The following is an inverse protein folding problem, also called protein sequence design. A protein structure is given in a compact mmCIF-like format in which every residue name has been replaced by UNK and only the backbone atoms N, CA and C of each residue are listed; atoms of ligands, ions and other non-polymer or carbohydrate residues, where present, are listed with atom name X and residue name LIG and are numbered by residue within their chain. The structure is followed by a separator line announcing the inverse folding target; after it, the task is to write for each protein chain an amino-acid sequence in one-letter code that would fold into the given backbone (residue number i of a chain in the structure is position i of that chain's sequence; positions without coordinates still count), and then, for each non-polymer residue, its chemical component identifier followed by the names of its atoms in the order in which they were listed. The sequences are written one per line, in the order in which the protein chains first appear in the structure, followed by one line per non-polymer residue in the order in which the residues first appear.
data_IF_081049545225
#
_entry.id   IF_081049545225
#
_cell.length_a   1.000
_cell.length_b   1.000
_cell.length_c   1.000
_cell.angle_alpha   90.00
_cell.angle_beta   90.00
_cell.angle_gamma   90.00
#
_symmetry.space_group_name_H-M   'P 1'
#
loop_
_entity.id
_entity.type
_entity.pdbx_description
1 polymer ?
#
# COMPACT_ATOMS: atom_id res chain seq x y z
N UNK A 1 17.35 0.79 4.85
CA UNK A 1 16.58 0.63 5.69
C UNK A 1 16.82 0.83 7.36
N UNK A 2 15.55 2.18 7.53
CA UNK A 2 15.89 2.55 9.14
C UNK A 2 15.11 1.81 9.91
N UNK A 3 15.59 0.91 10.72
CA UNK A 3 15.36 -0.22 11.58
C UNK A 3 14.64 0.81 13.12
N UNK A 4 14.25 0.41 13.42
CA UNK A 4 14.25 1.06 15.48
C UNK A 4 14.79 1.35 15.82
N UNK A 5 15.70 1.99 16.07
CA UNK A 5 16.41 1.94 17.12
C UNK A 5 16.03 2.44 18.80
N UNK A 6 16.53 2.17 20.06
CA UNK A 6 16.58 2.84 21.03
C UNK A 6 17.45 3.89 22.01
N UNK A 7 17.10 4.68 22.33
CA UNK A 7 18.38 5.75 23.00
C UNK A 7 17.45 5.90 24.70
N UNK A 8 18.64 6.12 25.51
CA UNK A 8 18.24 6.48 27.25
C UNK A 8 17.80 7.78 26.74
N UNK A 9 16.87 8.49 27.25
CA UNK A 9 15.98 10.03 27.19
C UNK A 9 16.84 10.94 27.29
N UNK A 10 18.11 10.83 28.47
CA UNK A 10 18.85 11.94 28.55
C UNK A 10 20.10 11.80 28.11
N UNK A 11 20.09 10.35 26.92
CA UNK A 11 21.23 10.72 26.02
C UNK A 11 21.59 11.52 24.85
N UNK A 12 22.98 12.38 24.50
CA UNK A 12 22.80 12.47 23.31
C UNK A 12 23.18 12.09 22.22
N UNK A 13 22.67 10.38 22.65
CA UNK A 13 23.12 9.52 21.66
C UNK A 13 21.93 9.36 20.30
N UNK A 14 20.86 10.18 20.54
CA UNK A 14 19.41 10.00 19.78
C UNK A 14 20.47 11.19 18.91
N UNK A 15 21.13 12.03 19.22
CA UNK A 15 21.55 13.56 17.82
C UNK A 15 22.28 12.54 17.29
N UNK A 16 23.14 12.05 17.92
CA UNK A 16 24.40 11.50 16.90
C UNK A 16 24.20 9.88 15.98
N UNK A 17 23.11 9.22 16.32
CA UNK A 17 22.27 8.62 15.76
C UNK A 17 21.57 9.44 14.50
N UNK A 18 20.76 10.07 14.49
CA UNK A 18 20.03 11.06 13.59
C UNK A 18 20.94 11.62 12.77
N UNK A 19 22.25 12.29 13.10
CA UNK A 19 23.44 12.21 12.34
C UNK A 19 23.95 11.33 11.65
N UNK A 20 24.31 10.00 12.17
CA UNK A 20 24.48 9.00 11.08
C UNK A 20 23.75 8.63 9.96
N UNK A 21 22.52 9.09 10.14
CA UNK A 21 21.43 8.68 9.13
C UNK A 21 21.43 9.49 7.48
N UNK A 22 22.30 10.80 7.80
CA UNK A 22 22.81 11.46 6.61
C UNK A 22 23.22 10.66 5.92
N UNK A 23 23.03 10.57 4.37
CA UNK A 23 23.53 9.67 3.63
C UNK A 23 25.34 10.46 3.15
N UNK A 24 25.60 9.19 3.36
CA UNK A 24 27.25 8.87 3.43
C UNK A 24 27.73 8.69 1.83
N UNK A 25 27.19 7.28 1.64
CA UNK A 25 27.72 6.61 0.25
C UNK A 25 26.41 6.63 -0.53
N UNK A 26 25.02 6.43 -0.16
CA UNK A 26 23.75 6.63 -0.80
C UNK A 26 23.38 7.80 -0.96
N UNK A 27 22.74 7.78 -2.40
CA UNK A 27 22.20 9.42 -3.07
C UNK A 27 20.73 9.99 -1.86
N UNK A 28 20.39 8.46 -1.29
CA UNK A 28 19.01 8.84 -0.54
C UNK A 28 18.80 7.89 0.77
N UNK A 29 18.20 8.25 1.94
CA UNK A 29 17.63 7.80 3.14
C UNK A 29 16.17 7.62 3.01
N UNK A 30 15.51 6.41 3.01
CA UNK A 30 13.93 6.97 3.17
C UNK A 30 13.41 6.25 4.56
N UNK A 31 12.47 6.49 4.86
CA UNK A 31 11.58 5.41 5.92
C UNK A 31 9.69 6.26 5.87
N UNK A 32 9.10 4.91 5.19
CA UNK A 32 8.07 5.34 5.09
C UNK A 32 7.13 4.88 6.34
N UNK A 33 7.32 4.39 7.85
CA UNK A 33 6.89 4.22 9.27
C UNK A 33 7.24 5.51 9.91
N UNK A 34 7.88 6.88 10.06
CA UNK A 34 8.17 7.27 10.91
C UNK A 34 7.33 7.75 12.20
N UNK A 35 7.71 7.68 12.89
CA UNK A 35 6.65 8.19 14.45
C UNK A 35 6.77 9.63 13.98
N UNK A 36 6.08 10.67 14.74
CA UNK A 36 6.09 11.72 15.01
C UNK A 36 7.44 12.58 15.71
N UNK A 37 7.80 11.59 16.75
CA UNK A 37 9.37 12.09 17.36
C UNK A 37 10.27 11.69 16.23
N UNK A 38 9.82 10.41 15.51
CA UNK A 38 11.18 10.25 14.52
C UNK A 38 11.22 11.03 13.24
N UNK A 39 10.04 11.56 12.94
CA UNK A 39 9.80 12.40 11.95
C UNK A 39 10.41 14.12 12.07
N UNK A 40 10.31 14.27 13.45
CA UNK A 40 10.63 15.62 14.02
C UNK A 40 12.42 15.74 13.75
N UNK A 41 12.81 14.61 13.91
CA UNK A 41 14.16 14.07 14.50
C UNK A 41 14.93 14.06 13.02
N UNK A 42 14.30 13.56 11.81
CA UNK A 42 14.85 13.64 10.37
C UNK A 42 14.35 15.02 10.40
N UNK A 43 13.55 15.62 10.04
CA UNK A 43 13.37 16.92 9.84
C UNK A 43 14.80 17.64 10.21
N UNK A 44 15.03 17.95 11.35
CA UNK A 44 16.03 18.62 12.26
C UNK A 44 17.28 18.19 11.39
N UNK A 45 17.71 17.87 10.38
CA UNK A 45 18.92 17.14 9.81
C UNK A 45 18.79 17.39 8.27
N UNK A 46 17.75 18.10 7.79
CA UNK A 46 17.33 18.64 6.39
C UNK A 46 16.36 16.93 5.57
N UNK A 47 15.71 16.22 6.85
CA UNK A 47 14.78 15.52 5.91
C UNK A 47 13.40 16.07 5.12
N UNK A 48 12.42 15.78 4.33
CA UNK A 48 11.26 15.69 4.03
C UNK A 48 10.11 14.90 4.15
N UNK A 49 9.29 15.53 4.50
CA UNK A 49 8.06 14.24 3.96
C UNK A 49 7.82 14.08 2.59
N UNK A 50 7.57 13.11 2.26
CA UNK A 50 7.52 12.84 0.68
C UNK A 50 5.62 12.55 0.86
N UNK A 51 5.46 13.43 -0.08
CA UNK A 51 3.86 14.03 -0.28
C UNK A 51 2.83 12.88 -0.40
N UNK A 52 1.81 12.97 -0.11
CA UNK A 52 1.11 12.04 0.22
C UNK A 52 0.95 10.14 0.51
N UNK A 53 2.18 10.18 1.12
CA UNK A 53 2.60 9.27 1.02
C UNK A 53 2.52 8.71 3.29
N UNK A 54 2.21 9.61 3.49
CA UNK A 54 1.56 9.83 4.69
C UNK A 54 0.25 9.55 5.27
N UNK A 55 -0.53 9.25 4.33
CA UNK A 55 -1.93 8.67 4.18
C UNK A 55 -1.77 7.20 3.55
N UNK A 56 -3.17 6.69 4.52
CA UNK A 56 -3.37 5.26 4.01
C UNK A 56 -4.64 5.57 3.27
N UNK A 57 -5.17 5.08 2.10
CA UNK A 57 -6.86 5.03 1.68
C UNK A 57 -7.22 3.82 2.31
N UNK A 58 -8.77 4.27 2.57
CA UNK A 58 -9.52 2.79 3.45
C UNK A 58 -10.77 2.81 2.21
N UNK A 59 -11.09 2.04 1.39
CA UNK A 59 -12.12 1.73 0.43
C UNK A 59 -13.06 0.55 1.36
N UNK A 60 -14.54 0.64 1.58
CA UNK A 60 -15.46 -0.12 2.27
C UNK A 60 -16.31 -0.39 0.91
N UNK A 61 -16.27 -2.17 0.55
CA UNK A 61 -16.69 -2.14 -0.42
C UNK A 61 -18.55 -2.78 -0.03
N UNK A 62 -18.40 -3.45 1.65
CA UNK A 62 -19.55 -3.96 2.72
C UNK A 62 -19.71 -3.03 3.60
N UNK A 63 -20.22 -2.28 3.87
CA UNK A 63 -19.87 -1.14 4.91
C UNK A 63 -21.01 -2.19 6.22
N UNK A 64 -21.85 -2.96 5.91
CA UNK A 64 -22.07 -3.89 7.34
C UNK A 64 -21.79 -4.36 7.48
N UNK A 65 -20.88 -5.53 6.62
CA UNK A 65 -20.17 -6.05 6.86
C UNK A 65 -18.91 -5.83 7.59
N UNK A 66 -18.03 -4.60 6.81
CA UNK A 66 -17.25 -4.01 7.56
C UNK A 66 -17.55 -3.40 9.24
N UNK A 67 -18.71 -3.23 9.36
CA UNK A 67 -19.33 -2.49 10.86
C UNK A 67 -19.15 -3.96 11.69
N UNK A 68 -20.21 -4.48 10.97
CA UNK A 68 -20.10 -5.93 11.94
C UNK A 68 -18.97 -6.22 12.41
N UNK A 69 -17.44 -6.40 11.18
CA UNK A 69 -16.41 -6.69 11.64
C UNK A 69 -15.57 -6.56 12.53
N UNK A 70 -15.82 -5.29 12.83
CA UNK A 70 -15.38 -4.26 14.15
C UNK A 70 -16.61 -4.34 15.21
N UNK A 71 -16.95 -5.10 15.36
CA UNK A 71 -17.72 -5.30 16.59
C UNK A 71 -17.07 -6.26 17.45
N UNK A 72 -17.00 -5.97 18.70
CA UNK A 72 -16.05 -6.88 19.92
C UNK A 72 -16.62 -8.28 19.38
N UNK A 73 -15.92 -9.61 19.20
CA UNK A 73 -16.16 -10.57 19.62
C UNK A 73 -17.16 -11.35 20.51
N UNK A 74 -16.66 -10.38 21.64
CA UNK A 74 -18.18 -10.67 22.43
C UNK A 74 -19.24 -10.47 22.23
N UNK A 75 -19.53 -9.38 21.23
CA UNK A 75 -21.46 -8.75 20.82
C UNK A 75 -21.53 -9.63 19.77
N UNK A 76 -20.37 -10.23 19.06
CA UNK A 76 -20.93 -11.14 17.73
C UNK A 76 -21.28 -12.10 18.35
N UNK A 77 -20.96 -12.61 19.75
CA UNK A 77 -21.77 -13.89 20.39
C UNK A 77 -22.51 -13.68 20.71
N UNK A 78 -23.57 -12.89 20.65
CA UNK A 78 -24.82 -12.80 21.53
C UNK A 78 -25.92 -11.75 19.56
N UNK A 79 -24.74 -12.13 18.78
CA UNK A 79 -25.88 -12.01 17.17
C UNK A 79 -26.01 -12.86 17.04
N UNK A 80 -27.26 -13.40 16.47
CA UNK A 80 -27.82 -15.09 16.02
C UNK A 80 -27.01 -14.84 14.66
N UNK A 81 -26.65 -15.63 14.51
CA UNK A 81 -25.80 -16.34 12.93
C UNK A 81 -26.92 -16.14 11.97
N UNK A 82 -27.73 -16.07 12.13
CA UNK A 82 -29.34 -15.67 11.06
C UNK A 82 -28.91 -14.13 10.74
N UNK A 83 -28.89 -13.52 11.39
CA UNK A 83 -28.67 -11.95 11.38
C UNK A 83 -27.18 -11.59 10.38
N UNK A 84 -26.34 -12.24 10.57
CA UNK A 84 -25.29 -12.39 9.75
C UNK A 84 -25.24 -12.98 8.11
N UNK A 85 -26.48 -13.52 7.64
CA UNK A 85 -27.12 -13.80 6.47
C UNK A 85 -27.60 -12.71 6.06
N UNK A 86 -28.00 -12.01 6.70
CA UNK A 86 -29.28 -10.76 6.37
C UNK A 86 -28.94 -9.78 6.32
N UNK A 87 -26.84 -9.74 6.48
CA UNK A 87 -26.27 -8.79 6.03
C UNK A 87 -26.05 -8.45 4.33
N UNK A 88 -25.85 -9.71 4.06
CA UNK A 88 -25.42 -10.22 2.40
C UNK A 88 -26.76 -9.42 1.78
N UNK A 89 -27.87 -9.82 1.77
CA UNK A 89 -28.65 -9.27 0.69
C UNK A 89 -28.99 -7.55 0.89
N UNK A 90 -28.90 -6.63 2.22
CA UNK A 90 -28.73 -5.66 2.71
C UNK A 90 -27.86 -5.12 1.52
N UNK A 91 -26.37 -5.50 2.18
CA UNK A 91 -25.33 -5.09 1.48
C UNK A 91 -25.15 -5.13 -0.47
N UNK A 92 -26.03 -6.30 -0.95
CA UNK A 92 -26.32 -6.28 -2.17
C UNK A 92 -27.44 -5.13 -2.86
N UNK A 93 -27.89 -5.37 -1.90
CA UNK A 93 -29.55 -4.14 -2.46
C UNK A 93 -28.36 -2.41 -2.39
N UNK A 94 -27.63 -2.16 -1.39
CA UNK A 94 -27.38 -0.89 -0.71
C UNK A 94 -25.90 -1.28 -2.27
N UNK A 95 -25.13 -2.21 -2.50
CA UNK A 95 -24.99 -2.12 -3.59
C UNK A 95 -25.18 -2.13 -5.28
N UNK A 96 -26.31 -2.27 -5.32
CA UNK A 96 -27.40 -2.17 -6.58
C UNK A 96 -27.58 -0.20 -6.44
N UNK A 97 -28.16 0.18 -4.97
CA UNK A 97 -28.14 1.71 -5.22
C UNK A 97 -27.03 2.51 -5.02
N UNK A 98 -26.29 1.94 -5.28
CA UNK A 98 -24.82 2.81 -5.61
C UNK A 98 -24.88 3.39 -6.95
N UNK A 99 -25.23 2.98 -7.92
CA UNK A 99 -24.99 3.33 -8.75
C UNK A 99 -23.85 3.70 -9.68
N UNK A 100 -23.27 2.61 -10.33
CA UNK A 100 -21.70 2.92 -11.08
C UNK A 100 -20.48 4.04 -10.20
N UNK A 101 -20.07 2.79 -9.79
CA UNK A 101 -18.53 2.73 -9.34
C UNK A 101 -18.00 2.85 -10.98
N UNK A 102 -16.90 3.69 -10.82
CA UNK A 102 -16.05 3.76 -12.15
C UNK A 102 -16.03 2.84 -12.66
N UNK A 103 -16.65 2.11 -13.52
CA UNK A 103 -17.00 1.00 -14.83
C UNK A 103 -15.21 0.87 -14.80
N UNK A 104 -14.95 -0.49 -14.58
CA UNK A 104 -13.69 -0.68 -14.46
C UNK A 104 -13.16 -0.88 -16.39
N UNK A 105 -12.49 0.20 -16.98
CA UNK A 105 -12.39 0.47 -18.22
C UNK A 105 -12.67 -1.17 -19.11
N UNK A 106 -13.41 -0.59 -19.99
CA UNK A 106 -14.04 -1.80 -20.98
C UNK A 106 -12.72 -2.93 -21.45
N UNK A 107 -12.96 -4.00 -21.21
CA UNK A 107 -11.46 -4.94 -21.22
C UNK A 107 -10.38 -4.78 -20.47
N UNK A 108 -10.61 -4.91 -19.51
CA UNK A 108 -9.34 -4.64 -18.46
C UNK A 108 -9.74 -6.53 -17.95
N UNK A 109 -8.57 -7.00 -17.24
CA UNK A 109 -9.38 -8.25 -16.60
C UNK A 109 -7.82 -8.57 -16.03
N UNK A 110 -8.04 -9.52 -14.55
CA UNK A 110 -7.51 -9.56 -13.81
C UNK A 110 -6.69 -10.76 -13.78
N UNK A 111 -5.72 -11.22 -13.36
CA UNK A 111 -5.72 -12.41 -13.60
C UNK A 111 -4.59 -12.88 -12.37
N UNK A 112 -4.12 -14.01 -12.66
CA UNK A 112 -3.00 -14.84 -11.54
C UNK A 112 -1.66 -14.42 -11.91
N UNK A 113 -1.27 -13.98 -11.25
CA UNK A 113 0.72 -13.30 -11.88
C UNK A 113 1.49 -14.35 -11.08
N UNK A 114 2.16 -15.14 -11.32
CA UNK A 114 3.46 -16.08 -11.15
C UNK A 114 4.41 -15.06 -10.54
N UNK A 115 5.36 -15.41 -9.32
CA UNK A 115 6.93 -14.73 -8.68
C UNK A 115 7.42 -14.72 -9.67
N UNK A 116 8.04 -15.49 -10.75
CA UNK A 116 8.66 -15.17 -11.39
C UNK A 116 8.25 -14.18 -12.69
N UNK A 117 6.66 -14.32 -13.12
CA UNK A 117 6.47 -12.96 -13.89
C UNK A 117 6.43 -11.58 -13.75
N UNK A 118 5.91 -11.69 -11.88
CA UNK A 118 5.95 -10.33 -11.25
C UNK A 118 7.18 -9.78 -10.77
N UNK A 119 8.40 -10.47 -10.83
CA UNK A 119 10.00 -10.15 -11.27
C UNK A 119 10.37 -9.61 -12.47
N UNK A 120 9.93 -9.85 -13.62
CA UNK A 120 9.80 -9.94 -14.88
C UNK A 120 9.17 -8.84 -15.18
N UNK A 121 8.33 -8.18 -14.75
CA UNK A 121 7.32 -7.17 -15.12
C UNK A 121 7.47 -6.07 -14.05
N UNK A 122 7.91 -6.02 -12.38
CA UNK A 122 7.75 -4.84 -11.99
C UNK A 122 8.34 -4.00 -12.14
N UNK A 123 9.80 -4.37 -12.40
CA UNK A 123 11.09 -3.01 -12.70
C UNK A 123 10.35 -2.78 -14.11
N UNK A 124 9.84 -2.97 -14.91
CA UNK A 124 9.22 -2.29 -16.09
C UNK A 124 7.98 -1.12 -15.83
N UNK A 125 7.07 -1.73 -14.95
CA UNK A 125 6.23 -1.38 -14.63
C UNK A 125 6.14 0.45 -13.49
N UNK A 126 7.57 0.45 -13.06
CA UNK A 126 7.63 1.16 -12.23
C UNK A 126 8.55 2.27 -13.27
N UNK A 127 9.63 1.42 -13.67
CA UNK A 127 10.64 2.48 -14.51
C UNK A 127 10.50 3.84 -15.18
N UNK A 128 9.32 4.31 -15.09
CA UNK A 128 8.86 6.06 -15.29
C UNK A 128 9.19 6.54 -14.51
N UNK A 129 9.07 6.45 -12.75
CA UNK A 129 9.47 7.25 -11.83
C UNK A 129 11.34 7.83 -11.65
N UNK A 130 11.14 8.85 -11.76
CA UNK A 130 12.81 9.33 -11.14
C UNK A 130 13.38 8.70 -10.15
N UNK A 131 12.74 8.60 -8.95
CA UNK A 131 13.30 7.62 -7.75
C UNK A 131 12.98 6.30 -7.78
N UNK A 132 13.38 5.26 -7.60
CA UNK A 132 12.86 3.97 -7.71
C UNK A 132 13.65 3.32 -7.16
N UNK A 133 13.37 2.11 -6.86
CA UNK A 133 13.90 0.65 -5.98
C UNK A 133 14.84 0.53 -7.51
N UNK A 134 15.91 -0.02 -7.74
CA UNK A 134 16.37 -0.95 -8.86
C UNK A 134 16.62 -2.37 -8.41
N UNK A 135 15.57 -2.66 -8.48
CA UNK A 135 15.43 -4.26 -8.01
C UNK A 135 16.08 -5.32 -8.81
N UNK A 136 17.36 -6.15 -8.72
CA UNK A 136 17.96 -6.89 -9.33
C UNK A 136 16.44 -7.87 -9.29
N UNK A 137 16.92 -9.46 -9.77
CA UNK A 137 15.90 -10.33 -9.78
C UNK A 137 16.16 -11.25 -8.86
N UNK A 138 17.13 -11.32 -7.98
CA UNK A 138 17.87 -12.14 -6.65
C UNK A 138 17.06 -11.12 -5.34
N UNK A 139 17.31 -9.64 -5.52
CA UNK A 139 17.02 -8.83 -4.26
C UNK A 139 14.89 -8.57 -4.37
N UNK A 140 14.81 -8.72 -5.32
CA UNK A 140 12.97 -8.59 -5.44
C UNK A 140 12.55 -10.01 -4.71
N UNK A 141 13.11 -11.12 -5.43
CA UNK A 141 13.08 -12.21 -5.22
C UNK A 141 12.96 -12.20 -3.53
N UNK A 142 14.30 -12.00 -3.05
CA UNK A 142 14.10 -12.41 -1.50
C UNK A 142 13.00 -11.25 -0.86
N UNK A 143 12.97 -10.63 -1.28
CA UNK A 143 12.21 -9.40 -0.55
C UNK A 143 10.58 -10.03 -0.85
N UNK A 144 10.03 -10.69 -2.00
CA UNK A 144 8.91 -11.50 -2.15
C UNK A 144 8.74 -12.72 -0.93
N UNK A 145 9.83 -13.66 -1.39
CA UNK A 145 9.88 -14.80 -0.31
C UNK A 145 9.80 -14.24 1.53
N UNK A 146 10.46 -12.90 1.13
CA UNK A 146 10.15 -12.55 2.75
C UNK A 146 8.98 -12.44 3.54
N UNK A 147 8.04 -11.69 2.72
CA UNK A 147 6.66 -10.84 2.91
C UNK A 147 5.82 -11.91 2.34
N UNK A 148 5.99 -12.92 1.89
CA UNK A 148 4.83 -14.13 1.61
C UNK A 148 4.93 -15.07 3.12
N UNK A 149 5.79 -15.15 3.67
CA UNK A 149 5.86 -15.68 5.25
C UNK A 149 5.48 -14.67 6.36
N UNK A 150 5.20 -13.49 5.74
CA UNK A 150 3.69 -12.67 6.91
C UNK A 150 2.51 -12.79 6.82
N UNK A 151 2.31 -13.95 7.38
CA UNK A 151 1.03 -14.63 7.25
C UNK A 151 -0.23 -14.29 8.46
N UNK A 152 0.07 -13.09 8.95
CA UNK A 152 -0.84 -12.72 10.10
C UNK A 152 -1.99 -11.69 9.27
N UNK A 153 -1.68 -11.21 7.86
CA UNK A 153 -2.46 -10.52 7.24
C UNK A 153 -3.43 -11.26 6.40
N UNK A 154 -3.31 -12.51 5.85
CA UNK A 154 -3.37 -13.32 4.82
C UNK A 154 -2.51 -13.87 4.00
N UNK A 155 -3.14 -14.53 3.11
CA UNK A 155 -2.50 -14.92 2.29
C UNK A 155 -1.66 -14.03 0.85
N UNK A 156 -0.28 -13.82 0.63
CA UNK A 156 0.30 -13.42 0.21
C UNK A 156 -0.13 -13.43 -1.07
N UNK A 157 -0.13 -12.38 -2.30
CA UNK A 157 -1.04 -12.61 -3.62
C UNK A 157 -0.69 -11.56 -4.44
N UNK A 158 -0.29 -12.32 -5.95
CA UNK A 158 -0.07 -11.11 -6.83
C UNK A 158 -0.95 -11.34 -8.16
N UNK A 159 -1.27 -10.48 -8.40
CA UNK A 159 -2.45 -10.18 -9.46
C UNK A 159 -2.32 -9.11 -10.87
N UNK A 160 -1.75 -9.77 -12.20
CA UNK A 160 -1.87 -8.69 -12.99
C UNK A 160 -2.86 -8.30 -13.48
N UNK A 161 -3.22 -7.42 -13.87
CA UNK A 161 -3.84 -6.68 -15.06
C UNK A 161 -3.18 -6.84 -16.27
N UNK A 162 -4.54 -6.85 -17.40
CA UNK A 162 -3.99 -6.65 -18.51
C UNK A 162 -4.87 -6.71 -19.58
N UNK A 163 -4.78 -5.86 -20.62
CA UNK A 163 -5.98 -5.46 -21.39
C UNK A 163 -6.22 -6.90 -22.35
N UNK A 164 -7.29 -5.72 -23.50
CA UNK A 164 -7.62 -6.59 -24.63
C UNK A 164 -6.56 -7.30 -25.30
N UNK A 165 -5.33 -7.25 -25.58
CA UNK A 165 -4.49 -7.89 -26.48
C UNK A 165 -3.89 -8.69 -25.27
N UNK A 166 -3.96 -8.82 -23.76
CA UNK A 166 -3.17 -9.69 -23.27
C UNK A 166 -1.43 -9.30 -22.61
N UNK A 167 -1.80 -7.93 -23.13
CA UNK A 167 -0.32 -7.12 -22.64
C UNK A 167 -0.78 -6.35 -21.11
N UNK A 168 0.43 -7.16 -19.90
CA UNK A 168 0.44 -6.93 -18.61
C UNK A 168 0.61 -4.53 -18.49
N UNK A 169 -0.73 -4.58 -18.21
CA UNK A 169 -0.37 -2.77 -18.03
C UNK A 169 -0.48 -2.64 -16.76
N UNK A 170 -0.85 -3.64 -15.32
CA UNK A 170 -0.16 -3.23 -14.53
C UNK A 170 -0.37 -4.45 -13.39
N UNK A 171 0.07 -4.44 -12.48
CA UNK A 171 -0.20 -5.50 -11.26
C UNK A 171 -0.39 -5.20 -9.65
N UNK A 172 -0.96 -5.89 -9.02
CA UNK A 172 -0.89 -5.44 -7.30
C UNK A 172 -0.32 -6.64 -6.66
N UNK A 173 0.19 -6.16 -5.20
CA UNK A 173 0.73 -7.10 -4.56
C UNK A 173 -0.37 -6.67 -3.18
N UNK A 174 -0.75 -7.67 -2.51
CA UNK A 174 -1.93 -7.93 -1.32
C UNK A 174 -1.55 -9.03 -0.19
N UNK A 175 -2.36 -8.89 0.58
CA UNK A 175 -2.44 -9.75 1.44
C UNK A 175 -4.16 -9.88 1.59
N UNK A 176 -4.64 -11.58 1.18
CA UNK A 176 -5.64 -11.94 0.88
C UNK A 176 -6.37 -12.57 2.40
N UNK A 177 -7.70 -12.14 2.73
CA UNK A 177 -8.35 -12.98 3.52
C UNK A 177 -9.68 -12.39 3.36
N UNK A 178 -10.13 -14.00 2.57
CA UNK A 178 -11.21 -13.72 2.62
C UNK A 178 -12.64 -13.58 3.49
N UNK A 179 -13.25 -12.22 3.05
CA UNK A 179 -14.85 -11.55 4.32
C UNK A 179 -13.72 -10.87 5.15
N UNK A 180 -12.26 -10.11 5.05
CA UNK A 180 -12.03 -9.45 6.04
C UNK A 180 -11.38 -8.32 5.01
N UNK A 181 -10.40 -7.78 5.49
CA UNK A 181 -9.45 -6.90 4.95
C UNK A 181 -8.41 -7.39 3.88
N UNK A 182 -8.51 -6.48 2.63
CA UNK A 182 -7.21 -6.81 1.61
C UNK A 182 -6.42 -5.62 1.94
N UNK A 183 -5.51 -5.95 2.67
CA UNK A 183 -3.56 -5.04 3.02
C UNK A 183 -3.36 -4.68 1.56
N UNK A 184 -3.56 -4.06 0.56
CA UNK A 184 -2.56 -3.83 -0.67
C UNK A 184 -0.88 -3.16 -0.37
N UNK A 185 -0.04 -3.81 -0.73
CA UNK A 185 1.44 -3.53 -0.60
C UNK A 185 1.86 -2.50 -1.38
N UNK A 186 1.61 -2.96 -3.11
CA UNK A 186 1.99 -2.16 -3.63
C UNK A 186 0.89 -2.53 -4.93
N UNK A 187 1.09 -1.79 -5.63
CA UNK A 187 -0.03 -0.87 -6.87
C UNK A 187 0.99 -0.34 -7.68
N UNK A 188 1.16 -1.05 -8.57
CA UNK A 188 2.22 -0.84 -10.18
C UNK A 188 1.77 -1.04 -11.74
N UNK A 189 1.94 0.30 -12.38
CA UNK A 189 0.79 0.70 -12.96
C UNK A 189 1.97 1.14 -14.07
N UNK A 190 1.59 0.88 -15.96
CA UNK A 190 2.22 1.73 -16.99
C UNK A 190 1.69 3.31 -17.03
N UNK A 191 2.66 4.35 -17.10
CA UNK A 191 2.31 5.32 -17.16
C UNK A 191 0.92 5.74 -17.83
N UNK A 192 0.09 6.75 -17.23
CA UNK A 192 -1.42 6.91 -17.37
C UNK A 192 -2.50 5.63 -17.86
N UNK A 193 -2.32 4.55 -16.93
CA UNK A 193 -2.94 3.47 -17.06
C UNK A 193 -3.85 3.62 -15.62
N UNK A 194 -3.05 4.20 -14.59
CA UNK A 194 -3.43 4.53 -13.53
C UNK A 194 -4.89 4.04 -12.19
N UNK A 195 -5.74 5.03 -13.58
CA UNK A 195 -7.20 4.98 -12.75
C UNK A 195 -7.84 3.52 -13.64
N UNK A 196 -7.75 3.08 -14.60
CA UNK A 196 -7.87 1.62 -15.57
C UNK A 196 -7.43 0.94 -14.06
N UNK A 197 -6.01 0.89 -13.88
CA UNK A 197 -5.37 -0.17 -13.03
C UNK A 197 -6.25 -0.23 -11.46
N UNK A 198 -6.22 0.59 -10.97
CA UNK A 198 -7.43 0.71 -9.75
C UNK A 198 -8.62 0.54 -9.60
N UNK A 199 -9.42 0.55 -10.73
CA UNK A 199 -10.76 0.09 -10.90
C UNK A 199 -11.13 -1.14 -11.13
N UNK A 200 -9.74 -1.64 -12.14
CA UNK A 200 -9.95 -3.23 -11.74
C UNK A 200 -9.79 -3.95 -10.79
N UNK A 201 -8.39 -3.39 -10.09
CA UNK A 201 -8.37 -4.19 -8.77
C UNK A 201 -9.08 -4.02 -7.73
N UNK A 202 -10.21 -2.64 -7.32
CA UNK A 202 -11.29 -2.70 -6.57
C UNK A 202 -12.03 -3.78 -6.78
N UNK A 203 -12.42 -4.03 -8.16
CA UNK A 203 -13.87 -4.61 -8.42
C UNK A 203 -13.18 -6.32 -8.04
N UNK A 204 -12.34 -6.52 -8.49
CA UNK A 204 -11.59 -7.94 -7.96
C UNK A 204 -11.54 -7.94 -6.81
N UNK A 205 -11.26 -7.26 -6.00
CA UNK A 205 -11.26 -7.23 -4.57
C UNK A 205 -12.61 -7.72 -4.28
N UNK A 206 -13.43 -6.79 -4.42
CA UNK A 206 -15.35 -6.75 -4.43
C UNK A 206 -15.50 -8.03 -4.66
N UNK A 207 -15.13 -8.81 -5.83
CA UNK A 207 -15.71 -9.80 -6.58
C UNK A 207 -15.61 -11.27 -5.68
N UNK A 208 -13.95 -10.74 -5.23
CA UNK A 208 -13.63 -12.17 -4.32
C UNK A 208 -13.84 -12.00 -2.70
N UNK A 209 -14.92 -11.00 -2.47
CA UNK A 209 -15.89 -11.03 -1.29
C UNK A 209 -14.34 -10.56 -0.09
N UNK A 210 -14.02 -9.54 -0.38
CA UNK A 210 -13.64 -8.52 0.67
C UNK A 210 -14.21 -7.64 1.46
N UNK A 211 -14.58 -7.37 2.09
CA UNK A 211 -14.92 -6.33 3.09
C UNK A 211 -14.78 -4.69 2.67
N UNK A 212 -13.62 -4.58 3.00
CA UNK A 212 -12.69 -3.76 2.60
C UNK A 212 -11.38 -3.31 2.11
N UNK A 213 -10.64 -2.96 1.59
CA UNK A 213 -9.12 -2.70 0.91
C UNK A 213 -8.67 -1.66 1.55
N UNK A 214 -6.95 -1.56 1.72
CA UNK A 214 -6.12 -0.27 2.36
C UNK A 214 -5.13 -0.71 1.75
N UNK A 215 -4.35 0.47 1.56
CA UNK A 215 -3.12 0.99 0.88
C UNK A 215 -2.33 1.92 1.23
N UNK A 216 -1.45 2.08 0.82
CA UNK A 216 -0.67 3.46 1.14
C UNK A 216 -1.03 4.28 0.09
N UNK A 217 -1.32 5.51 0.01
CA UNK A 217 -1.32 6.71 -1.04
C UNK A 217 -0.43 6.62 -1.65
N UNK A 218 -0.15 7.15 -2.63
CA UNK A 218 0.86 7.20 -3.80
C UNK A 218 -0.12 8.43 -4.72
N UNK A 219 1.56 9.66 -5.01
CA UNK A 219 1.10 10.49 -6.02
C UNK A 219 0.13 10.24 -7.26
N UNK A 220 0.60 9.49 -7.91
CA UNK A 220 0.31 8.46 -9.25
C UNK A 220 -1.10 8.26 -9.16
N UNK A 221 -1.39 7.26 -8.15
CA UNK A 221 -2.72 6.87 -7.65
C UNK A 221 -4.07 8.08 -6.93
N UNK A 222 -3.84 9.16 -7.03
CA UNK A 222 -4.44 10.10 -6.37
C UNK A 222 -5.85 10.23 -7.14
N UNK A 223 -5.21 10.63 -8.68
CA UNK A 223 -6.70 11.00 -9.45
C UNK A 223 -7.57 9.75 -9.57
N UNK A 224 -7.10 8.42 -9.11
CA UNK A 224 -7.94 7.36 -9.65
C UNK A 224 -8.92 7.02 -7.94
N UNK A 225 -8.02 7.35 -7.13
CA UNK A 225 -8.40 7.11 -5.67
C UNK A 225 -9.25 8.09 -5.43
N UNK A 226 -9.38 9.40 -5.88
CA UNK A 226 -9.78 10.33 -6.04
C UNK A 226 -11.76 10.11 -6.29
N UNK A 227 -12.06 9.01 -7.45
CA UNK A 227 -13.10 8.94 -7.95
C UNK A 227 -13.79 7.75 -7.76
N UNK A 228 -12.89 7.12 -6.76
CA UNK A 228 -13.90 6.11 -5.84
C UNK A 228 -14.26 6.03 -4.89
N UNK A 229 -15.89 5.70 -4.54
CA UNK A 229 -16.35 6.48 -3.82
C UNK A 229 -16.51 5.18 -2.31
N UNK A 230 -16.99 5.50 -1.53
CA UNK A 230 -16.54 5.15 -0.25
C UNK A 230 -14.98 5.29 0.16
N UNK A 231 -14.45 5.99 -0.17
CA UNK A 231 -13.10 5.62 0.31
C UNK A 231 -12.69 7.02 0.79
N UNK A 232 -11.72 6.85 1.94
CA UNK A 232 -11.35 7.60 2.93
C UNK A 232 -9.89 7.76 3.41
N UNK A 233 -9.60 8.76 3.21
CA UNK A 233 -7.91 8.71 3.62
C UNK A 233 -7.90 9.35 5.29
N UNK A 234 -6.72 8.21 5.64
CA UNK A 234 -6.30 8.11 7.07
C UNK A 234 -4.84 8.54 7.33
N UNK A 235 -4.14 9.67 8.45
CA UNK A 235 -3.00 9.15 8.43
C UNK A 235 -2.47 8.36 9.08
N UNK A 236 -1.04 7.66 8.98
CA UNK A 236 -0.97 6.16 8.86
C UNK A 236 0.57 6.65 9.75
N UNK A 237 1.35 7.07 8.98
CA UNK A 237 3.38 7.46 9.35
C UNK A 237 3.56 8.24 8.37
N UNK A 238 4.66 8.84 9.28
CA UNK A 238 5.32 9.77 8.46
C UNK A 238 6.21 9.04 7.38
N UNK A 239 6.30 9.59 6.01
CA UNK A 239 7.28 9.01 4.96
C UNK A 239 8.21 10.09 5.19
N UNK A 240 9.57 9.91 5.02
CA UNK A 240 10.50 10.52 5.25
C UNK A 240 11.60 10.48 3.98
N UNK A 241 12.01 11.12 4.06
CA UNK A 241 12.82 11.30 2.89
C UNK A 241 14.40 12.33 3.34
N UNK A 242 15.62 12.21 2.90
CA UNK A 242 17.01 12.43 3.32
C UNK A 242 17.73 12.26 2.24
N UNK A 243 17.86 13.79 1.55
CA UNK A 243 18.94 13.71 0.34
C UNK A 243 19.61 14.93 0.61
N UNK A 244 20.88 14.54 -0.47
CA UNK A 244 21.64 15.94 -0.46
C UNK A 244 22.11 16.21 -1.95
N UNK A 245 21.12 15.20 -2.93
CA UNK A 245 21.50 15.13 -3.97
C UNK A 245 20.17 16.40 -4.47
N UNK A 246 20.19 17.20 -5.48
CA UNK A 246 19.41 18.37 -5.90
C UNK A 246 18.21 17.75 -6.43
N UNK A 247 18.17 17.26 -7.46
CA UNK A 247 17.63 16.51 -8.31
C UNK A 247 16.59 15.15 -8.02
N UNK A 248 16.94 14.50 -6.89
CA UNK A 248 16.78 13.45 -6.18
C UNK A 248 14.97 14.39 -5.04
N UNK A 249 15.74 15.44 -4.56
CA UNK A 249 14.89 16.00 -3.59
C UNK A 249 14.04 16.46 -4.84
N UNK A 250 14.14 17.17 -5.89
CA UNK A 250 12.91 17.60 -6.69
C UNK A 250 12.15 16.65 -7.07
N UNK A 251 12.30 15.55 -7.11
CA UNK A 251 11.69 14.52 -7.76
C UNK A 251 10.81 14.18 -6.93
N UNK A 252 11.17 14.01 -5.17
CA UNK A 252 9.97 14.03 -4.12
C UNK A 252 9.63 15.01 -3.92
N UNK A 253 9.48 16.42 -4.17
CA UNK A 253 8.53 17.42 -3.83
C UNK A 253 7.62 16.96 -5.26
N UNK A 254 7.95 17.07 -6.15
CA UNK A 254 7.09 16.35 -7.03
C UNK A 254 5.97 15.09 -7.28
N UNK A 255 6.53 14.28 -6.02
CA UNK A 255 5.85 12.92 -6.09
C UNK A 255 6.48 12.10 -7.14
N UNK A 256 7.58 12.28 -7.86
CA UNK A 256 7.81 11.21 -9.15
C UNK A 256 9.11 10.25 -7.84
N UNK A 257 8.68 9.70 -7.17
CA UNK A 257 9.20 8.42 -6.41
C UNK A 257 8.20 7.21 -6.23
N UNK A 258 8.53 6.24 -6.08
CA UNK A 258 8.28 5.49 -6.09
C UNK A 258 8.47 4.63 -4.66
N UNK A 259 7.70 4.36 -3.64
CA UNK A 259 8.28 3.84 -2.59
C UNK A 259 7.52 3.37 -1.66
N UNK A 260 7.81 2.77 -0.22
CA UNK A 260 6.24 2.05 0.56
C UNK A 260 6.04 0.62 -0.50
N UNK A 261 5.09 -0.18 0.50
CA UNK A 261 5.22 -1.91 0.11
C UNK A 261 6.57 -2.38 0.48
N UNK A 262 6.60 -3.24 -0.96
CA UNK A 262 7.94 -3.86 -1.08
C UNK A 262 9.30 -3.08 -1.49
N UNK A 263 8.79 -2.03 -2.09
CA UNK A 263 10.11 -0.97 -1.68
C UNK A 263 10.37 0.16 -0.79
N UNK A 264 9.42 -0.68 0.79
CA UNK A 264 9.74 -0.15 1.76
C UNK A 264 10.00 -0.96 3.12
N UNK A 265 8.92 -0.34 4.01
CA UNK A 265 8.94 -1.55 5.50
C UNK A 265 7.75 -2.68 5.29
N UNK A 266 6.36 -1.94 4.70
CA UNK A 266 5.40 -2.08 4.93
C UNK A 266 5.03 -3.72 4.99
N UNK A 267 5.97 -4.60 4.41
CA UNK A 267 6.34 -6.16 3.93
C UNK A 267 6.55 -6.91 5.05
N UNK A 268 7.32 -5.79 5.83
CA UNK A 268 7.76 -6.40 7.47
C UNK A 268 6.89 -6.77 8.56
N UNK A 269 7.28 -8.31 8.79
CA UNK A 269 6.75 -8.54 9.88
C UNK A 269 6.89 -7.64 11.09
N UNK A 270 7.65 -7.14 11.33
CA UNK A 270 8.08 -5.98 12.52
C UNK A 270 7.22 -5.13 12.70
N UNK A 271 5.89 -5.01 11.40
CA UNK A 271 5.59 -3.40 11.53
C UNK A 271 4.37 -3.68 11.81
N UNK A 272 3.72 -5.38 12.21
CA UNK A 272 2.63 -5.66 12.71
C UNK A 272 2.72 -6.17 14.11
N UNK A 273 4.42 -6.34 14.51
CA UNK A 273 4.51 -6.55 15.97
C UNK A 273 4.15 -5.31 16.62
N UNK A 274 4.60 -3.91 16.14
CA UNK A 274 4.36 -2.89 17.14
C UNK A 274 3.84 -1.66 16.03
N UNK A 275 2.39 -2.38 15.83
CA UNK A 275 1.05 -1.79 15.43
C UNK A 275 0.36 -1.61 16.18
#
# INVERSE_FOLDING_TARGET
LLGVFMTNRDSAGAAQLNLGLRPKKASLSFCDSASPTSARSLMAIGGKTIPMQNLEWVRTFRPLGALLGRLSPRLLRRIDPGLATLARPVDAFLGRLRGGDLESPAGLKVQEMSIPDFLAHAPRLIAHYAVRPLWSEDELGWLVGLAAQNTRLGAFTIRAIVDHTSATIGCFVYYASPGRTAHVLNILSLPGREVGVLGAMFRHLEDTGHLEARGRAQPALMAGLGLQRWLVFRHRAFAMALTRVPEVNDAIVRGDIYVGGLAGEDWSRLMCDFG
#
